data_IF_889052144131
#
_entry.id   IF_889052144131
#
_cell.length_a   1.000
_cell.length_b   1.000
_cell.length_c   1.000
_cell.angle_alpha   90.00
_cell.angle_beta   90.00
_cell.angle_gamma   90.00
#
_symmetry.space_group_name_H-M   'P 1'
#
loop_
_entity.id
_entity.type
_entity.pdbx_description
1 polymer ?
#
# COMPACT_ATOMS: atom_id res chain seq x y z
N UNK A 1 15.95 93.46 -8.02
CA UNK A 1 16.51 93.54 -6.65
C UNK A 1 16.36 92.26 -5.76
N UNK A 2 16.73 91.81 -5.85
CA UNK A 2 17.23 90.34 -4.26
C UNK A 2 17.45 89.13 -5.02
N UNK A 3 18.55 88.70 -5.60
CA UNK A 3 18.80 87.30 -5.60
C UNK A 3 18.76 86.41 -4.43
N UNK A 4 18.39 85.37 -4.19
CA UNK A 4 18.40 84.13 -3.82
C UNK A 4 18.94 82.88 -4.54
N UNK A 5 20.03 82.28 -4.55
CA UNK A 5 20.37 81.34 -4.83
C UNK A 5 20.57 80.13 -4.15
N UNK A 6 19.80 78.97 -4.42
CA UNK A 6 19.89 77.69 -4.40
C UNK A 6 20.82 76.74 -4.32
N UNK A 7 21.43 76.34 -3.81
CA UNK A 7 22.69 75.20 -3.96
C UNK A 7 22.10 73.50 -4.11
N UNK A 8 22.06 73.08 -5.12
CA UNK A 8 21.63 71.42 -5.17
C UNK A 8 22.31 70.80 -4.88
N UNK A 9 22.34 70.24 -3.46
CA UNK A 9 23.20 69.19 -2.76
C UNK A 9 22.68 67.62 -3.89
N UNK A 10 24.06 67.34 -4.36
CA UNK A 10 23.55 66.10 -5.27
C UNK A 10 24.19 64.89 -4.28
N UNK A 11 23.39 64.71 -3.41
CA UNK A 11 23.78 63.17 -2.79
C UNK A 11 23.82 61.95 -3.42
N UNK A 12 24.86 61.70 -3.71
CA UNK A 12 25.22 60.33 -4.32
C UNK A 12 24.83 58.84 -3.53
N UNK A 13 23.84 58.12 -3.69
CA UNK A 13 23.75 57.06 -3.52
C UNK A 13 24.58 55.94 -4.06
N UNK A 14 25.43 55.48 -3.57
CA UNK A 14 26.28 54.15 -3.56
C UNK A 14 25.58 53.36 -3.11
N UNK A 15 25.01 52.33 -3.91
CA UNK A 15 24.52 51.00 -3.81
C UNK A 15 25.33 50.01 -3.47
N UNK A 16 25.82 49.80 -2.63
CA UNK A 16 26.49 48.61 -2.31
C UNK A 16 25.71 47.34 -2.37
N UNK A 17 25.51 46.72 -3.51
CA UNK A 17 24.75 45.35 -3.29
C UNK A 17 25.79 44.30 -2.96
N UNK A 18 25.91 43.97 -1.59
CA UNK A 18 26.16 43.19 -0.93
C UNK A 18 24.90 42.26 -0.78
N UNK A 19 25.10 40.85 -1.50
CA UNK A 19 24.28 39.89 -1.31
C UNK A 19 24.73 39.32 0.13
N UNK A 20 24.29 39.60 1.19
CA UNK A 20 24.25 38.46 2.59
C UNK A 20 22.86 38.44 2.69
N UNK A 21 22.58 36.68 2.76
CA UNK A 21 21.11 36.81 3.15
C UNK A 21 21.15 36.96 4.58
N UNK A 22 20.65 38.09 5.07
CA UNK A 22 20.27 38.30 6.24
C UNK A 22 19.05 37.63 6.94
N UNK A 23 19.59 36.52 7.60
CA UNK A 23 18.90 36.01 8.30
C UNK A 23 18.64 37.13 9.15
N UNK A 24 16.97 36.93 9.10
CA UNK A 24 16.18 38.51 10.80
C UNK A 24 16.29 37.43 11.72
N UNK A 25 17.44 37.74 12.20
CA UNK A 25 17.54 36.75 14.11
C UNK A 25 16.52 38.04 14.80
N UNK A 26 15.55 36.99 15.01
CA UNK A 26 14.58 37.43 16.15
C UNK A 26 15.28 37.35 17.90
N UNK A 27 15.61 38.54 17.70
CA UNK A 27 16.07 38.21 19.63
C UNK A 27 14.70 37.94 20.29
N UNK A 28 14.97 36.57 20.61
CA UNK A 28 13.68 36.02 21.13
C UNK A 28 13.54 34.69 21.07
N UNK A 29 14.32 33.77 21.68
CA UNK A 29 13.79 32.15 22.02
C UNK A 29 13.68 31.40 19.92
N UNK A 30 15.22 31.54 19.12
CA UNK A 30 14.79 30.96 17.96
C UNK A 30 14.60 29.44 18.31
N UNK A 31 13.60 29.43 17.15
CA UNK A 31 12.76 27.93 16.99
C UNK A 31 13.76 27.23 15.98
N UNK A 32 13.35 26.15 16.10
CA UNK A 32 14.36 25.19 15.61
C UNK A 32 13.43 24.36 14.11
N UNK A 33 14.60 24.31 12.71
CA UNK A 33 13.55 23.47 11.73
C UNK A 33 13.76 22.58 11.99
N UNK A 34 12.69 21.98 11.79
CA UNK A 34 12.74 20.02 11.78
C UNK A 34 13.29 19.51 10.19
N UNK A 35 13.92 18.84 10.35
CA UNK A 35 14.20 17.87 9.25
C UNK A 35 14.11 16.63 9.32
N UNK A 36 13.21 16.23 8.09
CA UNK A 36 12.73 14.65 8.46
C UNK A 36 13.48 13.86 7.18
N UNK A 37 13.24 12.60 7.32
CA UNK A 37 14.13 11.27 7.35
C UNK A 37 12.86 10.49 6.89
N UNK A 38 13.27 9.11 6.39
CA UNK A 38 12.51 8.00 6.60
C UNK A 38 12.44 7.27 6.31
N UNK A 39 12.06 5.91 6.77
CA UNK A 39 12.07 4.33 6.17
C UNK A 39 10.62 3.81 6.15
N UNK A 40 10.80 2.70 5.69
CA UNK A 40 9.28 1.82 5.71
C UNK A 40 9.67 0.60 6.11
N UNK A 41 8.90 0.14 7.52
CA UNK A 41 8.76 -1.20 8.10
C UNK A 41 10.36 -1.41 8.29
N UNK A 42 11.41 -0.25 9.46
CA UNK A 42 12.62 -0.57 9.95
C UNK A 42 12.26 -1.54 10.94
N UNK A 43 12.05 -2.94 10.86
CA UNK A 43 12.41 -3.44 12.25
C UNK A 43 13.87 -3.97 12.19
N UNK A 44 14.85 -3.41 13.00
CA UNK A 44 15.94 -3.48 13.49
C UNK A 44 16.99 -4.65 12.63
N UNK A 45 17.11 -4.51 11.96
CA UNK A 45 17.57 -5.34 9.97
C UNK A 45 19.00 -4.80 9.84
N UNK A 46 20.20 -5.39 9.84
CA UNK A 46 21.44 -4.50 9.59
C UNK A 46 22.05 -4.96 7.77
N UNK A 47 20.75 -5.50 7.13
CA UNK A 47 20.87 -5.95 5.46
C UNK A 47 19.87 -4.73 5.06
N UNK A 48 20.82 -4.44 4.13
CA UNK A 48 19.91 -3.15 2.62
C UNK A 48 19.99 -4.18 1.85
N UNK A 49 19.06 -4.56 1.72
CA UNK A 49 18.54 -5.23 0.24
C UNK A 49 17.30 -4.46 -0.42
N UNK A 50 17.75 -4.26 -1.54
CA UNK A 50 16.61 -2.73 -2.12
C UNK A 50 15.44 -3.68 -2.80
N UNK A 51 14.08 -3.72 -2.82
CA UNK A 51 13.08 -4.16 -3.27
C UNK A 51 11.92 -3.48 -3.26
N UNK A 52 11.43 -3.11 -4.44
CA UNK A 52 10.23 -2.28 -4.91
C UNK A 52 9.10 -2.71 -3.98
N UNK A 53 8.60 -1.45 -2.93
CA UNK A 53 7.19 -1.80 -1.78
C UNK A 53 8.36 -1.43 -0.69
N UNK A 54 9.43 -1.54 -0.32
CA UNK A 54 9.44 -0.72 1.10
C UNK A 54 10.71 0.15 0.76
N UNK A 55 11.08 1.35 -0.16
CA UNK A 55 11.80 2.30 -0.73
C UNK A 55 10.71 3.48 -0.90
N UNK A 56 11.10 4.79 -0.86
CA UNK A 56 10.63 5.94 -1.34
C UNK A 56 11.12 5.72 -2.74
N UNK A 57 10.62 6.07 -3.55
CA UNK A 57 10.74 6.75 -4.74
C UNK A 57 10.77 8.22 -4.82
N UNK A 58 11.91 8.56 -5.81
CA UNK A 58 12.35 10.20 -5.63
C UNK A 58 10.77 11.11 -6.55
N UNK A 59 10.76 11.97 -5.82
CA UNK A 59 9.18 12.50 -5.94
C UNK A 59 8.24 12.21 -4.83
N UNK A 60 8.28 11.17 -4.22
CA UNK A 60 7.00 10.57 -3.40
C UNK A 60 6.58 11.82 -2.15
N UNK A 61 5.22 11.59 -2.46
CA UNK A 61 4.79 13.33 -1.72
C UNK A 61 3.87 12.41 -0.50
N UNK A 62 3.95 13.22 0.88
CA UNK A 62 3.51 13.09 2.13
C UNK A 62 3.28 14.16 2.66
N UNK A 63 2.30 13.89 3.71
CA UNK A 63 1.94 15.11 4.14
C UNK A 63 2.27 15.24 5.55
N UNK A 64 2.88 15.83 6.90
CA UNK A 64 3.56 15.89 8.24
C UNK A 64 2.49 16.98 8.56
N UNK A 65 2.52 16.69 10.19
CA UNK A 65 1.93 16.95 10.76
C UNK A 65 2.24 17.19 11.95
N UNK A 66 2.51 18.57 13.03
CA UNK A 66 3.37 18.55 13.93
C UNK A 66 3.01 19.76 14.84
N UNK A 67 2.80 18.93 15.95
CA UNK A 67 1.39 19.60 17.17
C UNK A 67 0.33 20.08 16.32
N UNK A 68 -0.26 21.16 17.44
CA UNK A 68 -1.50 21.56 17.16
C UNK A 68 -2.00 22.83 15.63
N UNK A 69 -0.81 23.28 15.67
CA UNK A 69 -1.07 24.22 14.43
C UNK A 69 -0.27 24.25 13.00
N UNK A 70 0.68 23.45 12.95
CA UNK A 70 1.27 22.73 11.76
C UNK A 70 0.84 21.59 11.17
N UNK A 71 -0.09 21.37 10.63
CA UNK A 71 -1.14 20.33 10.03
C UNK A 71 -1.19 20.07 8.97
N UNK A 72 -1.08 19.03 8.18
CA UNK A 72 -1.04 18.44 6.87
C UNK A 72 -0.51 19.44 6.03
N UNK A 73 1.52 19.34 6.46
CA UNK A 73 2.42 20.26 5.68
C UNK A 73 2.53 19.31 4.39
N UNK A 74 2.63 19.66 3.54
CA UNK A 74 3.54 18.50 2.20
C UNK A 74 4.37 18.41 2.39
N UNK A 75 5.61 17.45 2.43
CA UNK A 75 6.65 17.32 1.48
C UNK A 75 6.78 16.54 0.74
N UNK A 76 8.18 16.58 -0.17
CA UNK A 76 8.27 15.63 -1.36
C UNK A 76 9.94 14.80 -0.61
N UNK A 77 9.94 13.71 -0.96
CA UNK A 77 11.11 12.51 -0.91
C UNK A 77 12.04 13.19 -1.25
N UNK A 78 13.27 13.34 -1.44
CA UNK A 78 14.67 13.23 -2.43
C UNK A 78 15.48 11.97 -2.02
N UNK A 79 15.71 11.39 -3.24
CA UNK A 79 16.07 9.94 -2.99
C UNK A 79 17.45 10.37 -2.83
N UNK A 80 18.34 11.39 -3.18
CA UNK A 80 19.97 11.99 -3.34
C UNK A 80 20.26 11.42 -1.81
N UNK A 81 19.63 12.25 -0.79
CA UNK A 81 19.84 12.55 0.40
C UNK A 81 19.19 11.97 1.60
N UNK A 82 18.20 11.05 1.37
CA UNK A 82 16.98 10.33 1.76
C UNK A 82 16.37 11.25 2.79
N UNK A 83 16.01 12.66 2.43
CA UNK A 83 15.14 13.33 2.91
C UNK A 83 14.17 14.30 2.10
N UNK A 84 13.22 14.37 3.26
CA UNK A 84 11.73 15.19 2.55
C UNK A 84 12.27 16.70 3.18
N UNK A 85 11.58 17.29 1.39
CA UNK A 85 12.00 19.07 1.46
C UNK A 85 10.42 19.44 1.48
N UNK A 86 10.07 20.57 2.39
CA UNK A 86 8.59 20.96 2.26
C UNK A 86 8.26 21.73 0.58
N UNK A 87 7.33 21.12 0.22
CA UNK A 87 6.55 21.26 -1.45
C UNK A 87 6.86 23.71 -1.30
N UNK A 88 6.45 23.80 -0.34
CA UNK A 88 6.33 25.40 -0.63
C UNK A 88 7.10 24.93 0.98
N UNK A 89 8.01 26.30 0.53
CA UNK A 89 9.06 26.21 1.59
C UNK A 89 8.52 27.44 2.50
N UNK A 90 7.75 27.99 2.61
CA UNK A 90 6.78 29.06 3.95
C UNK A 90 6.45 27.71 4.75
N UNK A 91 5.97 26.90 4.03
CA UNK A 91 5.32 25.86 5.12
C UNK A 91 6.06 25.13 6.24
N UNK A 92 7.37 24.93 5.89
CA UNK A 92 8.61 24.16 6.64
C UNK A 92 8.27 24.25 7.90
N UNK A 93 8.09 23.02 8.55
CA UNK A 93 7.67 22.85 10.18
C UNK A 93 8.72 23.15 10.90
N UNK A 94 8.17 24.22 11.70
CA UNK A 94 9.52 24.95 13.29
C UNK A 94 9.23 24.72 14.63
N UNK A 95 9.86 24.22 15.38
CA UNK A 95 9.67 24.09 16.60
C UNK A 95 10.17 25.32 17.39
N UNK A 96 8.98 25.58 18.04
CA UNK A 96 9.40 27.12 18.42
C UNK A 96 9.72 27.53 20.28
N UNK A 97 8.92 26.29 20.44
CA UNK A 97 8.92 25.97 21.94
C UNK A 97 9.80 24.95 22.39
N UNK A 98 9.65 24.84 23.52
CA UNK A 98 10.43 23.88 24.58
C UNK A 98 10.00 22.23 24.89
N UNK A 99 8.58 22.21 24.46
CA UNK A 99 7.83 20.97 24.48
C UNK A 99 8.28 20.12 23.87
N UNK A 100 7.55 18.78 23.95
CA UNK A 100 7.65 17.79 23.30
C UNK A 100 6.37 18.08 22.05
N UNK A 101 6.68 17.73 20.51
CA UNK A 101 5.59 17.86 20.11
C UNK A 101 5.36 16.50 19.07
N UNK A 102 3.91 16.29 19.16
CA UNK A 102 3.50 15.04 18.33
C UNK A 102 3.81 15.08 17.22
N UNK A 103 4.60 14.82 16.32
CA UNK A 103 4.78 14.38 14.73
C UNK A 103 4.07 13.36 14.10
N UNK A 104 2.58 13.48 13.20
CA UNK A 104 2.74 12.07 12.08
C UNK A 104 2.50 12.33 10.88
N UNK A 105 2.90 11.67 10.58
CA UNK A 105 3.00 11.70 8.65
C UNK A 105 1.69 10.73 8.31
N UNK A 106 1.50 10.77 6.79
CA UNK A 106 1.20 9.86 6.08
C UNK A 106 1.25 10.06 4.40
N UNK A 107 1.28 8.56 3.77
CA UNK A 107 1.14 8.92 2.50
C UNK A 107 -0.14 7.99 1.67
N UNK A 108 -0.36 8.25 0.40
CA UNK A 108 0.30 9.62 -0.34
C UNK A 108 -1.21 10.72 0.54
N UNK A 109 -0.66 12.03 -0.02
CA UNK A 109 -0.81 13.31 0.85
C UNK A 109 -2.09 13.36 0.39
N UNK A 110 -3.61 13.72 1.05
CA UNK A 110 -4.51 14.19 0.42
C UNK A 110 -5.05 15.58 0.89
N UNK A 111 -5.84 16.09 0.79
CA UNK A 111 -6.91 16.89 1.03
C UNK A 111 -6.07 18.64 0.68
N UNK A 112 -5.82 19.15 1.91
CA UNK A 112 -5.33 20.53 1.32
C UNK A 112 -4.26 21.01 2.54
N UNK A 113 -3.24 21.29 2.52
CA UNK A 113 -2.30 21.93 2.76
C UNK A 113 -2.59 23.02 4.20
N UNK A 114 -2.29 23.07 5.63
CA UNK A 114 -2.26 23.58 6.39
C UNK A 114 -4.11 23.13 7.14
N UNK A 115 -4.33 22.45 6.77
CA UNK A 115 -5.79 21.96 7.37
C UNK A 115 -5.52 20.81 8.02
N UNK A 116 -6.85 20.35 8.92
CA UNK A 116 -6.60 18.97 9.63
C UNK A 116 -6.73 18.24 8.89
N UNK A 117 -6.03 17.10 9.10
CA UNK A 117 -6.03 15.64 7.83
C UNK A 117 -7.05 15.32 7.93
N UNK A 118 -7.39 14.79 6.51
CA UNK A 118 -8.87 14.05 6.17
C UNK A 118 -9.12 12.75 6.14
N UNK A 119 -9.84 12.63 6.80
CA UNK A 119 -10.57 11.04 6.62
C UNK A 119 -10.52 10.53 5.54
N UNK A 120 -10.30 9.58 4.54
CA UNK A 120 -9.98 9.27 3.15
C UNK A 120 -11.16 8.02 3.26
N UNK A 121 -11.70 8.19 2.21
CA UNK A 121 -13.10 7.26 1.44
C UNK A 121 -12.14 6.36 0.75
N UNK A 122 -12.17 4.93 1.14
CA UNK A 122 -11.68 4.01 0.32
C UNK A 122 -12.56 3.29 -0.26
N UNK A 123 -11.91 3.27 -1.89
CA UNK A 123 -13.13 2.17 -2.58
C UNK A 123 -12.60 0.98 -3.59
N UNK A 124 -12.28 0.11 -3.18
CA UNK A 124 -11.20 -0.51 -4.02
C UNK A 124 -12.51 -1.82 -4.90
N UNK A 125 -11.49 -1.57 -6.52
CA UNK A 125 -12.28 -2.19 -7.76
C UNK A 125 -11.68 -2.93 -8.64
N UNK A 126 -12.14 -3.42 -9.29
CA UNK A 126 -11.17 -4.50 -10.37
C UNK A 126 -10.36 -3.36 -10.99
N UNK A 127 -10.52 -2.18 -11.61
CA UNK A 127 -9.99 -1.03 -12.35
C UNK A 127 -8.47 -0.55 -11.38
N UNK A 128 -9.24 -0.12 -9.94
CA UNK A 128 -8.24 1.14 -9.54
C UNK A 128 -6.74 0.09 -8.86
N UNK A 129 -6.32 -1.51 -9.38
CA UNK A 129 -5.55 -1.98 -9.00
C UNK A 129 -4.67 -2.55 -9.97
N UNK A 130 -5.51 -2.23 -11.28
CA UNK A 130 -4.81 -3.24 -12.49
C UNK A 130 -3.10 -2.75 -12.36
N UNK A 131 -2.46 -2.00 -12.69
CA UNK A 131 -0.99 -1.46 -12.79
C UNK A 131 -0.30 -1.30 -11.43
N UNK A 132 1.21 -1.57 -11.55
CA UNK A 132 1.58 -1.04 -10.22
C UNK A 132 1.53 0.19 -9.68
N UNK A 133 1.49 1.44 -10.40
CA UNK A 133 1.28 2.86 -10.59
C UNK A 133 -0.45 2.78 -9.41
N UNK A 134 -1.51 2.13 -9.81
CA UNK A 134 -2.76 2.11 -9.38
C UNK A 134 -2.46 1.36 -8.35
N UNK A 135 -1.62 0.53 -7.88
CA UNK A 135 -1.79 -0.07 -6.81
C UNK A 135 -1.15 0.78 -5.76
N UNK A 136 -0.03 1.48 -6.00
CA UNK A 136 0.81 2.38 -5.16
C UNK A 136 -0.48 3.66 -4.80
N UNK A 137 -1.23 3.80 -5.03
CA UNK A 137 -2.58 4.93 -4.57
C UNK A 137 -2.86 4.10 -3.56
N UNK A 138 -3.34 3.01 -3.48
CA UNK A 138 -3.71 1.96 -2.41
C UNK A 138 -2.79 1.23 -0.46
N UNK A 139 -1.27 2.23 -1.20
CA UNK A 139 -0.39 1.38 -0.34
C UNK A 139 -0.47 2.90 0.53
N UNK A 140 -1.28 3.07 1.80
CA UNK A 140 -0.93 4.27 2.51
C UNK A 140 -0.57 3.23 4.02
N UNK A 141 0.35 4.65 4.20
CA UNK A 141 1.92 4.40 5.14
C UNK A 141 1.26 5.87 6.02
N UNK A 142 1.67 5.32 7.05
CA UNK A 142 1.32 6.19 8.44
C UNK A 142 2.70 6.04 9.29
N UNK A 143 2.97 6.88 9.69
CA UNK A 143 4.30 7.22 10.74
C UNK A 143 3.76 8.25 12.22
N UNK A 144 3.92 7.67 12.60
CA UNK A 144 3.89 8.67 14.29
C UNK A 144 5.19 8.66 15.35
N UNK A 145 5.41 10.02 15.59
CA UNK A 145 6.51 10.33 16.41
C UNK A 145 6.86 11.27 17.28
N UNK A 146 7.98 11.68 17.71
CA UNK A 146 7.90 12.85 18.35
C UNK A 146 9.28 13.47 17.94
N UNK A 147 9.42 15.11 18.19
CA UNK A 147 10.07 16.25 17.93
C UNK A 147 10.53 16.95 19.09
N UNK A 148 11.88 17.60 19.61
CA UNK A 148 12.07 18.43 20.14
C UNK A 148 12.55 19.72 20.09
N UNK A 149 12.36 20.40 20.23
CA UNK A 149 13.60 21.69 19.68
C UNK A 149 15.01 21.27 20.01
N UNK A 150 15.81 20.63 21.23
CA UNK A 150 16.86 19.89 21.24
C UNK A 150 17.19 18.77 20.02
N UNK A 151 16.12 18.26 19.32
CA UNK A 151 16.49 17.17 18.31
C UNK A 151 15.62 17.48 17.27
N UNK A 152 15.68 18.18 16.27
CA UNK A 152 15.14 18.60 15.47
C UNK A 152 15.17 17.75 14.22
N UNK A 153 16.15 16.99 14.52
CA UNK A 153 16.18 16.22 13.07
C UNK A 153 15.11 14.39 13.62
N UNK A 154 14.26 14.38 12.83
CA UNK A 154 13.01 13.55 12.97
C UNK A 154 13.23 12.69 12.04
N UNK A 155 13.60 11.01 12.75
CA UNK A 155 13.35 9.97 11.77
C UNK A 155 11.81 9.37 11.79
N UNK A 156 11.12 9.51 10.23
CA UNK A 156 9.47 9.04 10.20
C UNK A 156 9.57 7.07 10.06
N UNK A 157 9.26 6.30 10.98
CA UNK A 157 9.03 5.05 10.48
C UNK A 157 7.67 4.70 10.07
N UNK A 158 7.64 4.41 8.62
CA UNK A 158 6.34 4.43 7.78
C UNK A 158 5.72 2.92 8.22
N UNK A 159 4.89 2.82 8.46
CA UNK A 159 4.07 1.49 8.42
C UNK A 159 2.90 1.42 7.51
N UNK A 160 2.44 -0.07 6.69
CA UNK A 160 1.72 -0.20 6.13
C UNK A 160 0.16 -0.40 6.92
N UNK A 161 -0.63 0.77 6.48
CA UNK A 161 -1.89 0.65 7.03
C UNK A 161 -3.05 -0.12 6.35
N UNK A 162 -2.75 -0.81 5.34
CA UNK A 162 -3.67 -2.08 4.07
C UNK A 162 -2.72 -3.20 4.60
N UNK A 163 -3.74 -4.24 4.23
CA UNK A 163 -3.20 -5.61 3.58
C UNK A 163 -2.48 -6.13 2.38
N UNK A 164 -1.73 -6.77 1.79
CA UNK A 164 -1.16 -7.16 1.00
C UNK A 164 -1.86 -8.61 0.75
N UNK A 165 -2.64 -8.94 -0.48
CA UNK A 165 -2.37 -10.35 -1.17
C UNK A 165 -1.89 -10.31 -2.32
N UNK A 166 -1.29 -11.70 -2.56
CA UNK A 166 -0.52 -12.39 -3.19
C UNK A 166 -0.74 -13.45 -4.01
N UNK A 167 -1.27 -13.68 -4.71
CA UNK A 167 -1.68 -15.26 -5.31
C UNK A 167 -1.12 -15.62 -6.70
N UNK A 168 0.31 -16.50 -6.89
CA UNK A 168 0.96 -16.85 -7.95
C UNK A 168 0.23 -17.97 -8.53
N UNK A 169 0.05 -18.14 -9.55
CA UNK A 169 -0.71 -19.11 -9.86
C UNK A 169 0.64 -19.93 -10.88
N UNK A 170 0.65 -21.13 -10.71
CA UNK A 170 1.93 -22.34 -11.13
C UNK A 170 1.23 -22.89 -12.04
N UNK A 171 2.05 -23.45 -13.29
CA UNK A 171 1.36 -24.65 -14.02
C UNK A 171 1.37 -26.05 -13.17
N UNK A 172 0.53 -26.92 -12.97
CA UNK A 172 0.45 -28.06 -12.71
C UNK A 172 0.80 -28.85 -13.71
N UNK A 173 0.00 -30.22 -14.01
CA UNK A 173 0.36 -31.17 -15.19
C UNK A 173 -1.31 -31.51 -15.32
N UNK A 174 -1.31 -32.28 -16.32
CA UNK A 174 -2.46 -32.93 -17.23
C UNK A 174 -2.39 -34.49 -16.97
N UNK A 175 -3.45 -34.80 -16.92
CA UNK A 175 -3.70 -36.48 -16.93
C UNK A 175 -2.42 -37.22 -17.51
N UNK A 176 -1.85 -36.83 -18.28
CA UNK A 176 -0.73 -36.97 -18.69
C UNK A 176 0.95 -37.07 -18.34
N UNK A 177 0.59 -35.78 -17.55
CA UNK A 177 1.61 -35.41 -16.65
C UNK A 177 2.45 -34.25 -17.43
N UNK A 178 2.11 -33.93 -18.75
CA UNK A 178 2.49 -32.75 -19.17
C UNK A 178 2.62 -31.13 -18.28
N UNK A 179 3.11 -30.45 -18.30
CA UNK A 179 2.53 -28.95 -17.82
C UNK A 179 1.68 -28.53 -18.35
N UNK A 180 0.54 -27.96 -17.47
CA UNK A 180 -0.46 -27.31 -18.19
C UNK A 180 0.34 -25.82 -18.40
N UNK A 181 0.02 -25.28 -20.04
CA UNK A 181 0.09 -24.10 -20.27
C UNK A 181 -1.03 -22.84 -19.34
N UNK A 182 -0.58 -21.95 -18.96
CA UNK A 182 -0.89 -20.60 -18.38
C UNK A 182 -1.50 -19.21 -19.21
N UNK A 183 -2.45 -19.22 -19.76
CA UNK A 183 -2.75 -17.68 -20.25
C UNK A 183 -4.03 -17.31 -20.36
N UNK A 184 -4.11 -15.89 -20.47
CA UNK A 184 -5.14 -15.31 -20.50
C UNK A 184 -6.21 -15.39 -18.86
N UNK A 185 -5.11 -15.56 -18.04
CA UNK A 185 -5.60 -15.82 -16.19
C UNK A 185 -6.43 -14.88 -15.64
N UNK A 186 -7.58 -14.92 -15.65
CA UNK A 186 -8.95 -14.40 -15.08
C UNK A 186 -8.94 -14.52 -13.59
N UNK A 187 -8.89 -13.45 -11.80
CA UNK A 187 -8.91 -13.87 -10.75
C UNK A 187 -10.17 -13.15 -10.04
N UNK A 188 -10.97 -13.98 -9.30
CA UNK A 188 -11.63 -13.25 -8.50
C UNK A 188 -11.43 -13.49 -7.27
N UNK A 189 -11.22 -12.63 -5.96
CA UNK A 189 -11.31 -12.63 -4.96
C UNK A 189 -12.32 -12.57 -4.25
N UNK A 190 -13.41 -13.38 -3.78
CA UNK A 190 -14.72 -13.26 -3.40
C UNK A 190 -15.15 -13.46 -1.65
N UNK A 191 -15.64 -12.94 -1.26
CA UNK A 191 -15.95 -12.89 0.17
C UNK A 191 -15.11 -11.78 1.15
N UNK A 192 -14.66 -10.70 0.24
CA UNK A 192 -14.14 -9.72 0.89
C UNK A 192 -15.04 -8.38 0.66
N UNK A 193 -14.83 -7.14 1.86
CA UNK A 193 -15.31 -5.81 1.99
C UNK A 193 -14.65 -5.19 1.44
N UNK A 194 -14.75 -4.48 0.20
CA UNK A 194 -14.09 -3.42 -0.42
C UNK A 194 -14.08 -1.88 -0.09
N UNK A 195 -15.70 -1.46 0.93
CA UNK A 195 -15.30 0.06 1.13
C UNK A 195 -15.29 0.06 2.65
N UNK A 196 -14.54 1.31 2.24
CA UNK A 196 -14.05 1.85 3.54
C UNK A 196 -13.65 3.29 3.93
N UNK A 197 -12.55 2.96 4.88
CA UNK A 197 -11.76 4.80 5.01
C UNK A 197 -10.43 4.31 5.57
N UNK A 198 -9.51 5.52 5.56
CA UNK A 198 -8.24 5.13 6.16
C UNK A 198 -8.10 6.57 6.65
N UNK A 199 -8.10 6.39 8.06
CA UNK A 199 -7.88 7.74 8.99
C UNK A 199 -6.17 8.05 8.93
N UNK A 200 -6.38 9.52 7.98
CA UNK A 200 -4.88 9.97 8.43
C UNK A 200 -4.43 10.74 9.58
N UNK A 201 -5.30 10.78 10.42
CA UNK A 201 -4.85 11.32 11.90
C UNK A 201 -4.43 10.55 12.11
N UNK A 202 -4.84 9.10 12.73
CA UNK A 202 -4.50 7.99 13.26
C UNK A 202 -3.57 7.28 12.84
N UNK A 203 -3.70 7.05 11.35
CA UNK A 203 -3.16 6.07 10.53
C UNK A 203 -4.01 4.85 10.26
N UNK A 204 -4.65 4.44 10.59
CA UNK A 204 -6.58 3.19 10.63
C UNK A 204 -6.84 3.41 9.61
N UNK A 205 -6.38 2.06 8.52
CA UNK A 205 -7.31 2.08 7.65
C UNK A 205 -8.65 0.76 8.17
N UNK A 206 -9.73 0.67 7.36
CA UNK A 206 -10.24 -0.28 8.17
C UNK A 206 -11.94 -0.35 7.32
N UNK A 207 -12.79 -1.40 6.98
CA UNK A 207 -13.43 -1.55 6.41
C UNK A 207 -14.88 -0.34 7.09
N UNK A 208 -15.80 0.01 6.31
CA UNK A 208 -17.12 0.51 6.35
C UNK A 208 -17.80 -0.75 7.54
N UNK A 209 -18.94 -0.33 8.51
CA UNK A 209 -19.56 -0.92 9.10
C UNK A 209 -20.64 -1.90 8.61
N UNK A 210 -21.01 -0.97 7.51
CA UNK A 210 -21.66 -1.40 6.67
C UNK A 210 -21.92 -2.08 5.59
N UNK A 211 -20.27 -2.11 5.22
CA UNK A 211 -19.51 -2.40 4.39
C UNK A 211 -20.18 -4.05 3.24
N UNK A 212 -20.82 -4.23 2.24
CA UNK A 212 -21.43 -5.50 2.05
C UNK A 212 -19.86 -6.59 1.47
N UNK A 213 -20.28 -7.68 1.86
CA UNK A 213 -19.49 -8.50 1.08
C UNK A 213 -19.63 -8.67 -0.26
N UNK A 214 -18.60 -8.80 -1.20
CA UNK A 214 -18.26 -8.89 -2.54
C UNK A 214 -16.77 -9.42 -2.78
N UNK A 215 -17.24 -9.23 -4.29
CA UNK A 215 -16.11 -10.22 -5.30
C UNK A 215 -15.36 -8.59 -5.85
N UNK A 216 -13.52 -9.31 -5.61
CA UNK A 216 -13.33 -8.48 -6.50
C UNK A 216 -12.70 -9.59 -7.88
N UNK A 217 -12.77 -8.67 -8.83
CA UNK A 217 -12.40 -9.72 -10.15
C UNK A 217 -10.77 -8.87 -10.89
N UNK A 218 -10.12 -9.54 -11.00
CA UNK A 218 -8.83 -8.54 -11.85
C UNK A 218 -8.09 -9.77 -12.79
N UNK A 219 -7.79 -9.07 -13.75
CA UNK A 219 -7.33 -9.77 -15.56
C UNK A 219 -5.48 -9.84 -14.60
N UNK A 220 -5.16 -11.04 -14.88
CA UNK A 220 -3.83 -10.97 -15.00
C UNK A 220 -2.50 -10.80 -16.01
N UNK A 221 -2.04 -9.39 -16.67
CA UNK A 221 -0.93 -9.22 -17.40
C UNK A 221 -0.30 -10.89 -17.51
N UNK A 222 -0.14 -10.20 -19.27
CA UNK A 222 0.93 -11.92 -19.85
C UNK A 222 2.29 -11.70 -19.02
N UNK A 223 2.47 -9.98 -19.00
CA UNK A 223 3.68 -9.89 -18.38
C UNK A 223 4.67 -9.91 -17.10
N UNK A 224 3.62 -10.22 -16.62
CA UNK A 224 3.96 -11.16 -14.93
C UNK A 224 3.90 -11.85 -14.88
N UNK A 225 4.42 -12.87 -13.76
CA UNK A 225 4.98 -14.17 -13.24
C UNK A 225 4.18 -14.71 -12.92
N UNK A 226 2.60 -14.67 -13.26
CA UNK A 226 1.19 -15.01 -12.94
C UNK A 226 1.10 -14.81 -11.90
N UNK A 227 1.45 -13.70 -10.88
CA UNK A 227 0.99 -13.35 -10.02
C UNK A 227 -0.15 -11.98 -9.77
N UNK A 228 -1.16 -12.37 -8.74
CA UNK A 228 -1.97 -11.14 -8.35
C UNK A 228 -1.95 -10.88 -7.34
N UNK A 229 -1.92 -9.65 -7.50
CA UNK A 229 -1.61 -8.78 -6.15
C UNK A 229 -2.65 -8.10 -5.98
N UNK A 230 -3.16 -7.29 -5.11
CA UNK A 230 -3.86 -6.10 -4.44
C UNK A 230 -3.77 -5.82 -2.66
N UNK A 231 -3.95 -4.63 -3.26
CA UNK A 231 -3.99 -4.03 -1.46
C UNK A 231 -5.78 -4.06 -1.25
N UNK A 232 -6.05 -4.78 0.16
CA UNK A 232 -7.22 -4.99 1.22
C UNK A 232 -7.23 -3.59 2.49
N UNK A 233 -8.64 -2.78 2.75
CA UNK A 233 -8.66 -3.02 3.77
C UNK A 233 -8.53 -3.82 5.27
N UNK A 234 -7.41 -3.56 5.92
CA UNK A 234 -7.89 -4.70 7.13
C UNK A 234 -9.33 -4.80 7.54
N UNK A 235 -9.59 -6.50 7.16
CA UNK A 235 -10.72 -7.03 7.85
C UNK A 235 -10.89 -8.36 8.42
N UNK A 236 -12.08 -8.66 9.01
CA UNK A 236 -12.23 -10.05 9.48
C UNK A 236 -13.10 -10.71 8.73
N UNK A 237 -12.59 -11.57 8.15
CA UNK A 237 -13.34 -12.64 6.92
C UNK A 237 -14.53 -13.17 7.87
N UNK A 238 -15.10 -13.57 6.99
CA UNK A 238 -16.66 -13.70 7.57
C UNK A 238 -17.02 -15.21 7.51
N UNK A 239 -18.02 -15.93 7.87
CA UNK A 239 -18.27 -17.34 8.68
C UNK A 239 -18.13 -18.20 7.31
N UNK A 240 -18.50 -17.69 6.22
CA UNK A 240 -18.40 -18.61 4.74
C UNK A 240 -16.65 -18.95 4.09
N UNK A 241 -15.82 -18.28 4.69
CA UNK A 241 -14.44 -17.91 4.62
C UNK A 241 -14.24 -17.15 3.22
N UNK A 242 -12.72 -17.20 2.67
CA UNK A 242 -12.45 -16.88 1.69
C UNK A 242 -12.17 -17.94 0.39
N UNK A 243 -13.12 -17.16 -1.02
CA UNK A 243 -13.15 -17.97 -2.18
C UNK A 243 -11.89 -17.85 -3.31
N UNK A 244 -11.27 -18.52 -3.97
CA UNK A 244 -10.19 -17.77 -5.17
C UNK A 244 -10.99 -18.30 -6.17
N UNK A 245 -11.71 -17.79 -6.97
CA UNK A 245 -11.65 -18.58 -8.88
C UNK A 245 -10.84 -18.08 -9.44
N UNK A 246 -10.91 -18.31 -10.10
CA UNK A 246 -9.60 -18.34 -11.38
C UNK A 246 -10.74 -19.19 -12.69
N UNK A 247 -10.36 -18.51 -14.18
CA UNK A 247 -10.30 -18.72 -14.97
C UNK A 247 -8.74 -18.79 -16.23
N UNK A 248 -8.59 -19.68 -16.84
CA UNK A 248 -7.14 -19.78 -17.45
C UNK A 248 -7.24 -20.52 -18.90
N UNK A 249 -6.91 -20.08 -19.76
CA UNK A 249 -6.68 -20.67 -21.57
C UNK A 249 -5.79 -21.29 -21.44
N UNK A 250 -5.92 -22.85 -21.89
CA UNK A 250 -4.82 -24.09 -22.31
C UNK A 250 -3.79 -23.67 -23.74
N UNK A 251 -3.43 -24.00 -24.27
CA UNK A 251 -2.43 -23.98 -24.96
C UNK A 251 -3.34 -24.50 -26.64
N UNK A 252 -4.33 -25.38 -25.93
CA UNK A 252 -5.30 -26.08 -26.94
C UNK A 252 -6.65 -25.34 -26.90
N UNK A 253 -6.50 -23.64 -26.40
CA UNK A 253 -6.98 -23.14 -26.51
C UNK A 253 -8.85 -23.53 -25.40
N UNK A 254 -8.92 -23.99 -24.79
CA UNK A 254 -9.80 -25.08 -23.84
C UNK A 254 -9.63 -23.59 -23.04
N UNK A 255 -10.74 -22.92 -22.25
CA UNK A 255 -11.15 -22.36 -21.06
C UNK A 255 -11.40 -23.50 -19.80
N UNK A 256 -10.33 -22.87 -18.98
CA UNK A 256 -10.62 -24.09 -17.90
C UNK A 256 -11.26 -23.15 -16.38
N UNK A 257 -11.50 -23.43 -15.41
CA UNK A 257 -12.30 -22.77 -14.33
C UNK A 257 -11.72 -23.76 -13.21
N UNK A 258 -11.14 -22.92 -12.53
CA UNK A 258 -10.98 -23.03 -10.50
C UNK A 258 -11.48 -22.54 -10.11
N UNK A 259 -11.38 -23.50 -8.49
CA UNK A 259 -12.06 -22.46 -7.45
C UNK A 259 -11.13 -23.19 -6.22
N UNK A 260 -10.79 -22.17 -5.53
CA UNK A 260 -10.22 -22.55 -4.08
C UNK A 260 -10.96 -21.98 -3.22
N UNK A 261 -11.57 -22.64 -2.17
CA UNK A 261 -12.20 -22.53 -0.84
C UNK A 261 -11.53 -22.37 0.41
N UNK A 262 -10.92 -20.79 0.91
CA UNK A 262 -10.11 -21.23 2.22
C UNK A 262 -11.48 -20.60 3.40
N UNK A 263 -10.85 -21.78 4.43
CA UNK A 263 -12.00 -21.84 5.12
C UNK A 263 -11.30 -20.27 6.77
N UNK A 264 -12.27 -19.87 7.31
CA UNK A 264 -11.93 -18.81 8.06
C UNK A 264 -10.71 -19.39 9.48
N UNK A 265 -11.29 -20.62 9.44
CA UNK A 265 -9.92 -21.26 10.08
C UNK A 265 -8.32 -20.94 10.13
N UNK A 266 -8.40 -20.98 9.00
CA UNK A 266 -7.26 -20.84 8.06
C UNK A 266 -6.79 -19.94 7.43
N UNK A 267 -7.41 -18.95 7.37
CA UNK A 267 -7.37 -17.04 6.86
C UNK A 267 -8.89 -16.34 8.00
N UNK A 268 -8.45 -16.53 9.30
CA UNK A 268 -10.03 -15.52 10.08
C UNK A 268 -9.79 -13.90 9.64
N UNK A 269 -8.44 -13.09 9.34
CA UNK A 269 -8.31 -11.70 9.41
C UNK A 269 -6.91 -11.18 8.17
N UNK A 270 -7.50 -10.52 8.08
CA UNK A 270 -6.92 -9.45 7.24
C UNK A 270 -5.93 -8.17 7.63
N UNK A 271 -4.57 -8.11 8.33
CA UNK A 271 -4.08 -7.74 9.31
C UNK A 271 -3.69 -6.44 8.34
N UNK A 272 -3.29 -5.28 9.34
CA UNK A 272 -2.46 -4.06 8.59
C UNK A 272 -1.03 -4.47 8.67
N UNK A 273 -0.42 -3.96 7.63
CA UNK A 273 0.37 -4.56 7.67
C UNK A 273 1.34 -5.41 7.22
N UNK A 274 0.39 -6.51 6.68
CA UNK A 274 0.55 -7.90 6.59
C UNK A 274 0.78 -8.33 5.21
N UNK A 275 1.63 -9.35 4.27
CA UNK A 275 1.48 -9.74 3.40
C UNK A 275 1.01 -11.23 2.96
N UNK A 276 -0.06 -11.45 2.68
CA UNK A 276 -0.47 -12.56 2.43
C UNK A 276 -0.36 -14.05 1.23
N UNK A 277 1.01 -14.31 1.21
CA UNK A 277 1.28 -14.90 -0.28
C UNK A 277 0.94 -16.12 -0.12
N UNK A 278 0.24 -16.46 -1.66
CA UNK A 278 -0.20 -17.93 -1.75
C UNK A 278 0.28 -18.47 -2.83
N UNK A 279 1.23 -19.87 -3.23
CA UNK A 279 1.14 -20.23 -4.48
C UNK A 279 0.46 -21.18 -4.75
N UNK A 280 -0.69 -21.11 -5.96
CA UNK A 280 -1.61 -21.55 -6.00
C UNK A 280 -1.28 -22.72 -7.76
N UNK A 281 -0.98 -23.70 -7.44
CA UNK A 281 -1.01 -25.09 -8.39
C UNK A 281 -2.45 -25.32 -9.17
N UNK A 282 -2.11 -24.80 -10.59
CA UNK A 282 -3.61 -25.30 -11.64
C UNK A 282 -3.26 -26.71 -12.45
N UNK A 283 -3.90 -27.08 -12.29
CA UNK A 283 -3.64 -28.82 -12.73
C UNK A 283 -4.96 -28.65 -13.77
N UNK A 284 -4.80 -29.42 -14.84
CA UNK A 284 -5.56 -30.11 -15.68
C UNK A 284 -6.24 -31.38 -15.54
N UNK A 285 -7.40 -31.59 -14.69
CA UNK A 285 -8.07 -33.11 -14.41
C UNK A 285 -9.06 -33.11 -16.03
N UNK A 286 -8.65 -32.43 -17.07
CA UNK A 286 -9.71 -32.68 -18.04
C UNK A 286 -11.35 -33.16 -17.85
N UNK A 287 -11.82 -32.61 -16.83
CA UNK A 287 -13.30 -32.68 -16.12
C UNK A 287 -13.72 -31.52 -16.67
N UNK A 288 -15.15 -31.98 -16.35
CA UNK A 288 -16.29 -30.45 -17.08
C UNK A 288 -16.70 -29.90 -15.45
N UNK A 289 -16.19 -30.25 -14.72
CA UNK A 289 -16.25 -29.33 -13.63
C UNK A 289 -15.83 -28.52 -13.08
N UNK A 290 -15.22 -27.85 -12.29
CA UNK A 290 -14.00 -26.70 -11.51
C UNK A 290 -13.35 -27.69 -11.43
N UNK A 291 -11.82 -27.02 -11.64
CA UNK A 291 -11.10 -27.68 -10.94
C UNK A 291 -10.72 -26.95 -9.68
N UNK A 292 -10.08 -27.76 -9.09
CA UNK A 292 -9.75 -27.70 -7.24
C UNK A 292 -8.31 -27.10 -7.62
N UNK A 293 -7.97 -25.62 -7.25
CA UNK A 293 -6.65 -25.32 -7.05
C UNK A 293 -5.96 -25.94 -5.95
N UNK A 294 -5.07 -26.15 -6.00
CA UNK A 294 -3.88 -26.50 -5.05
C UNK A 294 -3.32 -25.80 -3.99
N UNK A 295 -2.99 -25.49 -3.20
CA UNK A 295 -2.47 -24.39 -2.09
C UNK A 295 -0.78 -25.57 -2.19
N UNK A 296 -0.17 -24.93 -3.19
CA UNK A 296 1.63 -25.33 -2.79
C UNK A 296 2.52 -24.68 -2.49
N UNK A 297 2.36 -23.48 -1.40
CA UNK A 297 2.96 -22.52 -0.60
C UNK A 297 1.71 -21.58 -0.31
N UNK A 298 2.42 -21.44 1.18
CA UNK A 298 1.43 -20.41 2.16
C UNK A 298 2.64 -19.71 2.78
N UNK A 299 2.73 -18.14 2.56
CA UNK A 299 3.43 -17.15 3.54
C UNK A 299 2.96 -16.21 3.65
N UNK A 300 2.41 -15.67 5.49
CA UNK A 300 2.11 -15.11 6.06
C UNK A 300 2.97 -13.97 6.96
N UNK A 301 3.42 -13.11 6.34
CA UNK A 301 4.20 -12.44 6.92
C UNK A 301 4.05 -10.85 7.05
N UNK A 302 4.07 -10.39 8.74
CA UNK A 302 4.55 -8.48 8.37
C UNK A 302 4.95 -8.29 7.40
N UNK A 303 4.44 -7.50 6.31
CA UNK A 303 4.95 -6.61 5.09
C UNK A 303 6.21 -5.54 5.35
N UNK A 304 7.06 -6.82 5.29
CA UNK A 304 8.72 -6.67 5.06
C UNK A 304 9.20 -6.97 4.11
N UNK A 305 9.36 -6.47 3.20
CA UNK A 305 10.20 -7.00 1.81
C UNK A 305 11.45 -7.49 2.43
N UNK A 306 11.58 -8.88 2.71
CA UNK A 306 12.90 -9.48 2.60
C UNK A 306 13.06 -10.55 1.85
N UNK A 307 13.71 -9.98 0.78
CA UNK A 307 13.95 -11.03 -0.01
C UNK A 307 14.93 -11.79 0.21
N UNK A 308 14.88 -12.80 0.83
CA UNK A 308 15.38 -13.84 0.79
C UNK A 308 15.47 -14.93 0.24
N UNK A 309 16.17 -15.22 -0.74
CA UNK A 309 16.65 -16.71 -1.60
C UNK A 309 17.40 -17.65 -0.22
N UNK A 310 16.78 -17.73 0.82
CA UNK A 310 17.04 -18.60 2.00
C UNK A 310 15.68 -19.11 2.20
N UNK A 311 16.07 -20.93 2.27
CA UNK A 311 14.82 -21.62 2.77
C UNK A 311 14.80 -20.71 4.40
N UNK A 312 13.14 -20.58 4.51
CA UNK A 312 13.09 -20.62 5.89
C UNK A 312 13.02 -21.76 6.75
N UNK A 313 13.68 -22.07 7.47
CA UNK A 313 13.22 -23.37 8.45
C UNK A 313 11.86 -22.48 8.71
N UNK A 314 10.81 -23.47 8.00
CA UNK A 314 9.38 -23.05 8.15
C UNK A 314 8.84 -23.61 9.78
N UNK A 315 8.72 -22.70 10.56
CA UNK A 315 8.11 -22.72 11.36
C UNK A 315 6.74 -22.70 11.04
N UNK A 316 5.76 -23.44 10.50
CA UNK A 316 4.65 -23.40 10.03
C UNK A 316 4.06 -23.38 10.73
N UNK A 317 3.31 -22.21 10.97
CA UNK A 317 1.55 -21.97 11.65
C UNK A 317 0.84 -23.19 11.02
N UNK A 318 1.29 -24.55 11.68
CA UNK A 318 0.61 -26.06 11.32
C UNK A 318 -0.64 -25.84 10.50
N UNK A 319 -0.62 -26.75 9.18
CA UNK A 319 -1.82 -27.45 8.75
C UNK A 319 -1.17 -27.58 7.83
N UNK A 320 -1.16 -28.80 7.07
CA UNK A 320 -1.56 -29.48 6.34
C UNK A 320 -2.91 -29.53 6.35
N UNK A 321 -3.42 -28.70 5.31
CA UNK A 321 -4.50 -28.71 4.58
C UNK A 321 -4.63 -29.86 4.40
N UNK A 322 -4.76 -31.01 4.61
CA UNK A 322 -5.45 -32.56 3.96
C UNK A 322 -6.95 -32.03 3.35
N UNK A 323 -6.78 -31.76 2.10
CA UNK A 323 -7.88 -32.30 1.79
C UNK A 323 -8.65 -33.91 1.51
N UNK A 324 -8.95 -33.79 3.04
CA UNK A 324 -10.05 -34.67 3.14
C UNK A 324 -11.48 -34.63 2.48
N UNK A 325 -11.78 -35.47 1.74
CA UNK A 325 -12.63 -35.53 0.75
C UNK A 325 -13.88 -35.33 1.66
N UNK A 326 -14.53 -34.12 1.65
CA UNK A 326 -16.12 -34.64 1.84
C UNK A 326 -16.60 -35.12 0.85
N UNK A 327 -17.11 -36.11 1.14
CA UNK A 327 -18.06 -37.13 0.32
C UNK A 327 -19.24 -35.74 0.02
N UNK A 328 -18.84 -35.45 -1.42
CA UNK A 328 -19.86 -34.42 -2.03
C UNK A 328 -21.56 -35.79 -1.75
N UNK A 329 -22.51 -35.18 -1.34
CA UNK A 329 -23.89 -35.65 -0.97
C UNK A 329 -24.23 -35.27 -2.47
N UNK A 330 -24.74 -36.51 -3.05
CA UNK A 330 -25.27 -36.31 -4.29
C UNK A 330 -26.21 -35.33 -5.03
N UNK A 331 -25.73 -33.99 -5.54
CA UNK A 331 -26.54 -33.34 -5.86
C UNK A 331 -27.83 -33.76 -7.12
N UNK A 332 -29.34 -33.84 -7.33
CA UNK A 332 -29.52 -34.33 -7.93
C UNK A 332 -29.74 -33.56 -9.07
N UNK A 333 -29.90 -33.71 -10.51
CA UNK A 333 -29.24 -33.11 -11.54
C UNK A 333 -30.68 -32.82 -11.74
N UNK A 334 -31.10 -31.31 -11.45
CA UNK A 334 -32.64 -31.13 -12.56
C UNK A 334 -32.24 -30.69 -14.03
N UNK A 335 -32.84 -31.39 -14.84
CA UNK A 335 -32.77 -31.97 -15.87
C UNK A 335 -33.16 -30.11 -16.62
N UNK A 336 -32.14 -29.76 -17.35
CA UNK A 336 -32.32 -28.59 -18.11
C UNK A 336 -32.79 -28.47 -19.43
N UNK A 337 -34.14 -28.19 -19.15
CA UNK A 337 -35.07 -28.24 -20.55
C UNK A 337 -35.11 -27.17 -21.48
N UNK A 338 -34.32 -27.13 -22.78
CA UNK A 338 -34.11 -26.63 -23.31
C UNK A 338 -35.28 -25.91 -23.90
N UNK A 339 -34.96 -24.49 -24.35
CA UNK A 339 -36.23 -23.25 -24.50
C UNK A 339 -35.91 -23.38 -26.21
N UNK A 340 -36.94 -24.05 -26.64
CA UNK A 340 -36.97 -23.61 -28.00
C UNK A 340 -37.44 -21.89 -28.38
N UNK A 341 -36.36 -21.57 -29.43
CA UNK A 341 -36.79 -19.82 -29.74
C UNK A 341 -37.93 -20.47 -30.83
N UNK A 342 -38.83 -19.31 -30.60
CA UNK A 342 -40.02 -19.06 -31.86
C UNK A 342 -39.02 -17.39 -32.07
#
# INVERSE_FOLDING_TARGET
MKNISSMAALAALLLVSCGQDTDVKFAGDEGAKVTFSASINEQNSQDVSRVTGVTWDDGDEVSISCGPTQKNVFYRYNAADNSFTAINRLDEIWLLGNEEYDVTAYYPHVGEEGTVPPVQIVEITSENQDTPEERAAFDFLYASTKATKAEPNVHLNFNHAMSRVNLKFVPGTDPEGNPVTLTDIECYLVGIKRNGTFDTETGVAAVAEDAAVSDLRQMLNADNDHTFTVYLLPQTIGAEGLQIEAAMTTADSRRIYYFLEIPVSDWPEMKAGYSYNYTLTANDYMTASPTVLEISGTDINPWTEVNKEETPDAKALGTEAKAEGSEWGEMETEEIIPVEKQ
#
